data_IF_228892818617
#
_entry.id   IF_228892818617
#
_cell.length_a   1.000
_cell.length_b   1.000
_cell.length_c   1.000
_cell.angle_alpha   90.00
_cell.angle_beta   90.00
_cell.angle_gamma   90.00
#
_symmetry.space_group_name_H-M   'P 1'
#
loop_
_entity.id
_entity.type
_entity.pdbx_description
1 polymer ?
#
# COMPACT_ATOMS: atom_id res chain seq x y z
N UNK A 1 -19.16 -5.62 -14.22
CA UNK A 1 -18.45 -6.96 -13.48
C UNK A 1 -17.75 -6.52 -11.80
N UNK A 2 -18.64 -6.68 -11.15
CA UNK A 2 -18.39 -6.46 -9.97
C UNK A 2 -17.57 -7.05 -8.50
N UNK A 3 -16.80 -8.23 -9.15
CA UNK A 3 -16.85 -9.51 -8.00
C UNK A 3 -15.22 -10.00 -7.22
N UNK A 4 -14.30 -8.43 -8.15
CA UNK A 4 -13.05 -8.77 -7.16
C UNK A 4 -12.38 -7.67 -6.09
N UNK A 5 -13.09 -6.94 -5.72
CA UNK A 5 -12.74 -6.14 -4.91
C UNK A 5 -12.42 -6.67 -3.69
N UNK A 6 -13.23 -7.99 -3.29
CA UNK A 6 -13.29 -8.25 -2.38
C UNK A 6 -12.14 -9.09 -1.37
N UNK A 7 -11.50 -9.67 -2.69
CA UNK A 7 -9.98 -10.51 -1.50
C UNK A 7 -9.34 -9.36 -1.26
N UNK A 8 -8.77 -8.43 -2.02
CA UNK A 8 -7.89 -7.44 -1.33
C UNK A 8 -7.93 -6.85 -0.40
N UNK A 9 -9.31 -6.40 -0.42
CA UNK A 9 -10.15 -6.22 1.20
C UNK A 9 -9.96 -6.68 2.39
N UNK A 10 -10.32 -7.84 2.11
CA UNK A 10 -10.48 -9.33 3.23
C UNK A 10 -9.27 -9.27 3.59
N UNK A 11 -7.95 -9.36 2.52
CA UNK A 11 -6.69 -9.24 3.48
C UNK A 11 -6.07 -8.10 4.40
N UNK A 12 -6.44 -6.90 3.59
CA UNK A 12 -6.19 -6.02 4.47
C UNK A 12 -6.99 -6.01 5.89
N UNK A 13 -8.47 -6.19 5.35
CA UNK A 13 -9.63 -6.10 7.17
C UNK A 13 -8.75 -7.31 7.87
N UNK A 14 -8.33 -8.66 7.17
CA UNK A 14 -7.96 -9.18 8.28
C UNK A 14 -6.23 -9.09 9.13
N UNK A 15 -6.04 -8.62 7.88
CA UNK A 15 -4.12 -8.09 8.73
C UNK A 15 -4.14 -7.37 9.48
N UNK A 16 -5.26 -5.91 9.43
CA UNK A 16 -5.05 -4.70 10.59
C UNK A 16 -5.70 -5.44 11.87
N UNK A 17 -6.50 -6.32 11.14
CA UNK A 17 -7.41 -6.77 12.50
C UNK A 17 -6.60 -7.82 13.43
N UNK A 18 -5.92 -8.58 12.67
CA UNK A 18 -4.89 -9.24 13.60
C UNK A 18 -3.79 -8.81 13.71
N UNK A 19 -3.47 -7.32 13.48
CA UNK A 19 -2.42 -6.79 14.69
C UNK A 19 -2.67 -6.00 15.78
N UNK A 20 -4.41 -5.55 15.80
CA UNK A 20 -5.04 -5.02 16.36
C UNK A 20 -4.97 -5.71 17.71
N UNK A 21 -5.52 -7.50 17.55
CA UNK A 21 -5.39 -8.57 18.21
C UNK A 21 -4.53 -8.68 19.38
N UNK A 22 -3.54 -8.70 18.31
CA UNK A 22 -1.93 -9.32 18.90
C UNK A 22 -1.52 -8.04 20.16
N UNK A 23 -1.74 -6.44 19.65
CA UNK A 23 -0.97 -5.74 20.14
C UNK A 23 -2.19 -5.08 21.35
N UNK A 24 -3.41 -5.89 21.45
CA UNK A 24 -4.23 -5.90 22.73
C UNK A 24 -3.85 -7.18 24.20
N UNK A 25 -3.22 -8.05 23.53
CA UNK A 25 -3.20 -9.35 24.49
C UNK A 25 -1.54 -9.66 24.97
N UNK A 26 -0.90 -8.72 24.76
CA UNK A 26 0.69 -8.89 25.83
C UNK A 26 1.02 -7.84 25.38
N UNK A 27 1.79 -7.55 27.07
CA UNK A 27 2.22 -6.28 27.75
C UNK A 27 3.12 -5.51 27.82
N UNK A 28 3.93 -6.37 26.47
CA UNK A 28 5.70 -6.08 26.16
C UNK A 28 5.66 -5.84 25.34
N UNK A 29 6.84 -5.06 25.09
CA UNK A 29 7.58 -4.23 23.88
C UNK A 29 7.59 -5.70 22.77
N UNK A 30 8.21 -6.71 22.92
CA UNK A 30 8.19 -7.93 21.85
C UNK A 30 6.99 -7.47 21.02
N UNK A 31 5.57 -7.68 21.38
CA UNK A 31 4.58 -7.44 20.45
C UNK A 31 4.16 -6.44 19.84
N UNK A 32 5.07 -5.30 20.21
CA UNK A 32 5.23 -3.94 19.18
C UNK A 32 6.20 -4.46 18.12
N UNK A 33 7.38 -4.95 18.07
CA UNK A 33 8.13 -5.44 17.35
C UNK A 33 7.52 -6.25 16.40
N UNK A 34 7.11 -7.29 17.25
CA UNK A 34 6.34 -8.17 16.11
C UNK A 34 5.57 -7.59 15.45
N UNK A 35 4.46 -6.98 15.60
CA UNK A 35 3.88 -6.16 14.70
C UNK A 35 4.33 -5.00 13.55
N UNK A 36 5.64 -4.55 14.13
CA UNK A 36 6.37 -3.48 13.45
C UNK A 36 7.32 -4.38 11.80
N UNK A 37 7.45 -5.80 12.53
CA UNK A 37 8.25 -6.98 11.40
C UNK A 37 7.45 -7.07 10.53
N UNK A 38 6.26 -7.97 11.41
CA UNK A 38 4.82 -8.38 10.10
C UNK A 38 4.84 -6.87 9.16
N UNK A 39 4.69 -5.78 9.67
CA UNK A 39 4.06 -4.86 8.29
C UNK A 39 4.94 -4.45 7.60
N UNK A 40 6.12 -4.49 7.73
CA UNK A 40 7.73 -4.54 7.17
C UNK A 40 7.75 -6.08 6.15
N UNK A 41 7.23 -6.64 6.35
CA UNK A 41 7.07 -8.46 5.93
C UNK A 41 6.03 -8.09 4.98
N UNK A 42 4.59 -7.53 5.09
CA UNK A 42 3.64 -7.61 4.75
C UNK A 42 4.07 -6.43 3.63
N UNK A 43 4.65 -5.63 3.64
CA UNK A 43 4.76 -4.28 2.80
C UNK A 43 5.82 -5.05 1.51
N UNK A 44 6.50 -5.88 2.20
CA UNK A 44 7.39 -6.13 0.86
C UNK A 44 6.99 -7.36 0.03
N UNK A 45 6.14 -8.35 0.89
CA UNK A 45 5.52 -9.57 -0.16
C UNK A 45 4.04 -8.87 -0.74
N UNK A 46 3.52 -7.70 -0.50
CA UNK A 46 2.44 -6.84 -1.45
C UNK A 46 3.62 -6.42 -2.29
N UNK A 47 4.73 -5.46 -2.31
CA UNK A 47 4.87 -5.60 -3.49
C UNK A 47 5.59 -6.24 -4.68
N UNK A 48 6.07 -7.45 -3.48
CA UNK A 48 6.61 -8.56 -4.82
C UNK A 48 4.76 -9.35 -5.91
N UNK A 49 4.24 -9.22 -4.74
CA UNK A 49 2.68 -9.62 -5.50
C UNK A 49 2.20 -8.70 -6.86
N UNK A 50 2.50 -7.35 -6.37
CA UNK A 50 2.16 -6.26 -7.46
C UNK A 50 3.09 -6.64 -8.68
N UNK A 51 4.56 -6.66 -8.61
CA UNK A 51 5.55 -6.81 -9.20
C UNK A 51 5.67 -7.77 -10.30
N UNK A 52 5.25 -9.02 -9.94
CA UNK A 52 5.56 -10.30 -10.35
C UNK A 52 3.97 -11.42 -10.63
N UNK A 53 2.79 -10.80 -9.96
CA UNK A 53 1.76 -11.81 -10.18
C UNK A 53 0.55 -10.81 -10.82
N UNK A 54 0.73 -9.55 -11.30
CA UNK A 54 -0.48 -9.09 -11.97
C UNK A 54 -0.43 -9.65 -13.30
N UNK A 55 -1.80 -9.84 -13.50
CA UNK A 55 -2.27 -10.60 -14.93
C UNK A 55 -1.88 -9.81 -15.94
N UNK A 56 -1.82 -10.33 -17.45
CA UNK A 56 -1.87 -9.64 -18.48
C UNK A 56 -2.77 -8.49 -18.86
N UNK A 57 -2.64 -7.44 -19.31
CA UNK A 57 -3.83 -6.75 -20.07
C UNK A 57 -4.46 -7.34 -21.33
N UNK A 58 -5.87 -7.54 -21.47
CA UNK A 58 -6.52 -6.68 -20.84
C UNK A 58 -7.00 -7.62 -19.63
N UNK A 59 -7.36 -8.88 -19.04
CA UNK A 59 -7.41 -9.65 -18.04
C UNK A 59 -7.79 -8.49 -17.00
N UNK A 60 -6.51 -8.04 -16.28
CA UNK A 60 -6.34 -7.48 -15.22
C UNK A 60 -7.38 -7.68 -14.16
N UNK A 61 -7.04 -9.12 -14.00
CA UNK A 61 -7.63 -10.13 -12.69
C UNK A 61 -6.84 -10.06 -11.49
N UNK A 62 -6.16 -9.55 -11.22
CA UNK A 62 -4.98 -9.25 -10.20
C UNK A 62 -4.00 -8.38 -10.30
N UNK A 63 -4.16 -7.41 -9.85
CA UNK A 63 -2.96 -6.00 -9.74
C UNK A 63 -3.14 -5.19 -8.82
N UNK A 64 -2.56 -3.90 -9.08
CA UNK A 64 -3.05 -2.65 -8.25
C UNK A 64 -4.19 -1.87 -9.11
N UNK A 65 -5.28 -1.83 -8.44
CA UNK A 65 -6.02 -1.15 -9.78
C UNK A 65 -6.54 0.26 -9.26
N UNK A 66 -5.85 1.22 -9.94
CA UNK A 66 -6.61 2.51 -10.22
C UNK A 66 -6.63 2.84 -11.54
N UNK A 67 -7.47 3.92 -11.92
CA UNK A 67 -8.03 4.33 -12.80
C UNK A 67 -6.43 4.12 -13.83
N UNK A 68 -5.84 4.83 -13.39
CA UNK A 68 -4.59 5.35 -13.97
C UNK A 68 -3.54 4.24 -14.10
N UNK A 69 -3.81 3.40 -13.49
CA UNK A 69 -3.30 1.63 -13.72
C UNK A 69 -3.69 1.17 -14.95
N UNK A 70 -4.73 0.90 -14.69
CA UNK A 70 -5.72 -0.08 -15.78
C UNK A 70 -6.06 0.76 -17.28
N UNK A 71 -5.81 2.35 -17.75
CA UNK A 71 -5.51 2.75 -18.52
C UNK A 71 -5.44 2.11 -19.88
N UNK A 72 -4.23 2.05 -20.20
CA UNK A 72 -3.78 0.90 -21.23
C UNK A 72 -2.73 -0.11 -20.75
N UNK A 73 -2.13 -1.27 -22.08
CA UNK A 73 -1.24 -2.23 -21.32
C UNK A 73 -0.57 -1.48 -20.40
N UNK A 74 0.34 -0.34 -21.44
CA UNK A 74 1.73 -0.12 -20.93
C UNK A 74 1.51 0.80 -19.61
N UNK A 75 0.67 1.72 -19.20
CA UNK A 75 0.07 2.03 -17.71
C UNK A 75 -0.01 1.20 -17.45
N UNK A 76 -0.68 -0.36 -17.44
CA UNK A 76 -1.16 -1.84 -16.63
C UNK A 76 0.81 -2.17 -15.91
N UNK A 77 1.42 -2.40 -16.84
CA UNK A 77 2.52 -2.93 -16.94
C UNK A 77 3.84 -2.47 -15.74
N UNK A 78 3.33 -1.13 -16.32
CA UNK A 78 4.58 0.15 -15.62
C UNK A 78 4.03 0.05 -14.05
N UNK A 79 3.16 0.51 -14.11
CA UNK A 79 2.30 0.64 -13.08
C UNK A 79 1.96 -0.09 -11.94
N UNK A 80 1.92 -1.17 -12.31
CA UNK A 80 2.29 -2.49 -11.35
C UNK A 80 3.44 -2.87 -10.44
N UNK A 81 4.45 -2.69 -11.71
CA UNK A 81 6.17 -2.37 -11.53
C UNK A 81 6.19 -1.14 -10.39
N UNK A 82 6.18 -0.38 -10.63
CA UNK A 82 5.95 0.95 -9.82
C UNK A 82 5.26 0.74 -8.49
N UNK A 83 4.00 0.45 -8.60
CA UNK A 83 3.45 0.02 -7.33
C UNK A 83 4.03 -0.58 -6.39
N UNK A 84 4.73 -1.57 -6.69
CA UNK A 84 5.37 -2.96 -6.15
C UNK A 84 6.52 -2.44 -5.46
N UNK A 85 7.81 -1.68 -6.37
CA UNK A 85 8.42 -1.31 -5.60
C UNK A 85 8.58 0.01 -4.75
N UNK A 86 7.25 0.84 -4.89
CA UNK A 86 6.87 2.04 -4.02
C UNK A 86 6.38 1.62 -3.12
N UNK A 87 5.78 0.44 -2.86
CA UNK A 87 5.31 -0.69 -1.66
C UNK A 87 6.33 -0.69 -0.83
N UNK A 88 7.38 -1.43 -1.40
CA UNK A 88 8.57 -2.04 -0.89
C UNK A 88 9.53 -1.08 -0.29
N UNK A 89 9.73 0.00 -0.83
CA UNK A 89 10.81 1.37 -0.67
C UNK A 89 9.64 2.15 0.55
N UNK A 90 8.49 2.32 0.89
CA UNK A 90 7.75 3.08 1.66
C UNK A 90 7.55 1.82 3.23
N UNK A 91 7.28 0.44 2.99
CA UNK A 91 7.75 -0.48 3.94
C UNK A 91 9.24 -0.38 4.94
N UNK A 92 9.99 -0.16 3.82
CA UNK A 92 11.71 -0.46 4.46
C UNK A 92 11.82 1.21 5.78
N UNK A 93 11.32 2.02 4.97
CA UNK A 93 11.44 3.13 5.52
C UNK A 93 10.32 3.41 6.30
N UNK A 94 9.22 3.69 6.29
CA UNK A 94 8.69 3.32 7.16
C UNK A 94 8.32 2.46 8.76
N UNK A 95 8.76 1.14 8.31
CA UNK A 95 8.80 0.28 9.38
C UNK A 95 10.30 -1.05 9.68
N UNK A 96 10.65 0.16 8.54
CA UNK A 96 12.37 -0.73 8.68
C UNK A 96 13.28 0.23 9.34
N UNK A 97 12.57 1.22 8.78
CA UNK A 97 13.90 2.53 9.67
C UNK A 97 13.35 3.55 11.04
N UNK A 98 12.17 4.17 10.41
CA UNK A 98 11.32 4.90 11.39
C UNK A 98 10.67 4.45 12.64
N UNK A 99 10.52 3.59 12.25
CA UNK A 99 9.56 3.03 13.65
C UNK A 99 10.27 2.40 14.39
N UNK A 100 11.46 1.30 14.13
CA UNK A 100 12.62 0.96 15.15
C UNK A 100 13.09 1.78 16.06
N UNK A 101 13.46 3.36 15.14
CA UNK A 101 14.38 4.29 15.65
C UNK A 101 13.42 4.68 16.71
N UNK A 102 11.95 4.98 16.60
CA UNK A 102 11.09 5.74 17.58
C UNK A 102 10.97 4.51 18.77
N UNK A 103 11.21 2.66 18.96
CA UNK A 103 11.15 2.00 19.80
C UNK A 103 12.32 2.58 20.56
N UNK A 104 13.54 2.50 20.01
CA UNK A 104 14.93 3.19 20.74
C UNK A 104 14.97 3.73 21.80
N UNK A 105 13.93 4.93 21.41
CA UNK A 105 14.32 6.20 22.58
C UNK A 105 12.57 6.05 23.77
N UNK A 106 12.54 4.39 23.90
CA UNK A 106 11.25 4.34 25.20
C UNK A 106 10.37 4.93 24.97
N UNK A 107 9.80 4.66 24.16
CA UNK A 107 8.48 6.23 24.47
C UNK A 107 7.00 5.28 25.06
N UNK A 108 6.59 5.78 25.68
CA UNK A 108 5.19 5.06 26.55
C UNK A 108 4.49 3.96 25.37
N UNK A 109 4.38 3.13 25.67
CA UNK A 109 3.83 1.99 24.97
C UNK A 109 2.36 1.91 24.15
N UNK A 110 1.12 2.57 24.62
CA UNK A 110 0.01 3.55 24.20
C UNK A 110 0.52 5.06 23.02
N UNK A 111 1.73 5.01 22.95
CA UNK A 111 2.39 6.18 21.93
C UNK A 111 2.83 5.32 20.62
N UNK A 112 3.26 4.35 20.91
CA UNK A 112 3.75 3.29 20.04
C UNK A 112 2.73 3.01 19.30
N UNK A 113 1.83 2.02 19.82
CA UNK A 113 0.81 1.57 19.39
C UNK A 113 -0.04 2.99 18.14
N UNK A 114 -0.43 3.32 18.63
CA UNK A 114 -0.83 4.67 18.07
C UNK A 114 -0.27 4.90 17.03
N UNK A 115 1.17 5.25 16.84
CA UNK A 115 2.00 5.18 16.14
C UNK A 115 2.26 4.38 15.16
N UNK A 116 2.04 3.03 15.39
CA UNK A 116 2.28 2.23 14.04
C UNK A 116 0.80 2.04 13.59
N UNK A 117 -0.39 2.11 14.42
CA UNK A 117 -1.59 2.88 13.50
C UNK A 117 -1.57 3.91 12.10
N UNK A 118 -1.45 5.07 12.88
CA UNK A 118 -0.38 6.12 11.87
C UNK A 118 0.07 5.87 11.10
N UNK A 119 1.26 5.30 11.33
CA UNK A 119 2.22 4.86 9.85
C UNK A 119 1.82 3.83 8.90
N UNK A 120 0.59 2.95 9.69
CA UNK A 120 -0.15 2.04 8.84
C UNK A 120 -1.20 2.62 7.66
N UNK A 121 -1.93 3.78 8.52
CA UNK A 121 -2.64 4.53 7.43
C UNK A 121 -2.06 5.33 6.21
N UNK A 122 -0.85 6.13 7.07
CA UNK A 122 -0.19 6.79 6.14
C UNK A 122 0.48 6.37 5.14
N UNK A 123 0.88 5.30 5.10
CA UNK A 123 1.61 3.99 4.39
C UNK A 123 0.34 4.07 2.81
N UNK A 124 -0.42 3.64 3.19
CA UNK A 124 -1.61 3.41 2.06
C UNK A 124 -2.04 4.64 1.60
N UNK A 125 -1.77 5.74 2.24
CA UNK A 125 -2.55 7.09 1.85
C UNK A 125 -1.03 7.08 0.55
N UNK A 126 0.35 7.23 1.26
CA UNK A 126 1.44 7.42 0.46
C UNK A 126 1.41 6.96 -0.81
N UNK A 127 1.13 5.32 -0.49
CA UNK A 127 0.92 4.60 -1.55
C UNK A 127 0.66 4.96 -2.79
N UNK A 128 -1.43 5.60 -2.53
CA UNK A 128 -2.22 5.84 -3.33
C UNK A 128 -1.65 6.82 -4.43
N UNK A 129 -1.43 8.23 -3.00
CA UNK A 129 -0.87 9.22 -3.62
C UNK A 129 0.07 9.53 -4.50
N UNK A 130 1.18 8.66 -4.06
CA UNK A 130 2.30 8.65 -4.86
C UNK A 130 2.21 8.38 -6.45
N UNK A 131 1.52 6.91 -6.64
CA UNK A 131 1.44 6.25 -7.80
C UNK A 131 0.64 7.01 -8.44
N UNK A 132 -1.00 7.46 -8.27
CA UNK A 132 -1.82 8.29 -8.63
C UNK A 132 -1.17 9.63 -9.46
N UNK A 133 -0.12 10.19 -8.58
CA UNK A 133 0.27 11.70 -9.42
C UNK A 133 1.69 11.32 -10.13
N UNK A 134 2.18 10.10 -10.15
CA UNK A 134 3.43 10.02 -11.10
C UNK A 134 3.02 9.22 -11.96
N UNK A 135 1.69 8.18 -12.24
CA UNK A 135 1.22 7.74 -13.34
C UNK A 135 0.69 8.85 -14.68
N UNK A 136 0.04 9.97 -13.57
CA UNK A 136 -0.22 11.04 -14.45
C UNK A 136 0.25 11.93 -14.97
N UNK A 137 1.37 12.02 -13.98
CA UNK A 137 2.67 12.80 -14.48
C UNK A 137 3.22 12.44 -16.03
N UNK A 138 3.60 10.58 -16.19
CA UNK A 138 4.53 10.11 -16.48
C UNK A 138 3.37 9.83 -18.13
N UNK A 139 2.35 9.35 -18.11
CA UNK A 139 1.39 9.32 -19.41
C UNK A 139 0.39 10.19 -19.74
N UNK A 140 0.76 11.07 -19.10
CA UNK A 140 -0.28 12.39 -19.41
C UNK A 140 -1.82 12.40 -19.50
N UNK A 141 -1.94 11.71 -18.66
CA UNK A 141 -3.62 11.43 -18.39
C UNK A 141 -4.21 12.32 -17.72
N UNK A 142 -4.90 13.47 -18.47
CA UNK A 142 -6.30 14.16 -18.47
C UNK A 142 -7.18 13.06 -17.74
N UNK A 143 -8.60 14.00 -16.86
CA UNK A 143 -9.71 13.24 -16.74
C UNK A 143 -10.76 13.38 -17.77
N UNK A 144 -11.70 12.59 -18.59
CA UNK A 144 -12.20 12.60 -19.56
C UNK A 144 -13.20 14.10 -19.15
N UNK A 145 -13.38 14.59 -18.44
CA UNK A 145 -14.04 15.82 -18.62
C UNK A 145 -13.67 17.01 -19.23
N UNK A 146 -12.41 17.09 -19.17
CA UNK A 146 -11.55 17.85 -20.37
C UNK A 146 -11.84 17.78 -21.52
N UNK A 147 -12.05 16.70 -22.01
CA UNK A 147 -12.16 16.40 -23.42
C UNK A 147 -13.36 17.04 -24.03
N UNK A 148 -14.28 17.14 -22.83
CA UNK A 148 -15.93 17.71 -23.64
C UNK A 148 -16.05 18.79 -23.72
N UNK A 149 -14.83 19.69 -23.35
CA UNK A 149 -14.96 21.41 -23.71
C UNK A 149 -14.07 21.48 -25.12
N UNK A 150 -13.40 20.97 -25.18
CA UNK A 150 -12.53 21.03 -26.51
C UNK A 150 -13.29 20.83 -27.78
N UNK A 151 -14.85 20.08 -27.64
CA UNK A 151 -15.03 19.84 -28.57
C UNK A 151 -16.70 20.79 -29.02
N UNK A 152 -16.93 21.88 -28.25
CA UNK A 152 -17.63 22.79 -28.32
C UNK A 152 -17.30 24.04 -29.26
#
# INVERSE_FOLDING_TARGET
MYAKSKYFSIYINWGIFYLVIIQRKGDNLGNLIVGDVLLLFFSIYVGIFFKKFHTDYPKMRVGFHIWEVCYNKECWEYGNNFAGNLSIILGIILFGIIYPIILYFKIKRNICVILLIVFTILYFILLLTILRHHMRKKFNLKDEKDDEDDKK
#
